data_IF_517622491753
#
_entry.id   IF_517622491753
#
_cell.length_a   1.000
_cell.length_b   1.000
_cell.length_c   1.000
_cell.angle_alpha   90.00
_cell.angle_beta   90.00
_cell.angle_gamma   90.00
#
_symmetry.space_group_name_H-M   'P 1'
#
loop_
_entity.id
_entity.type
_entity.pdbx_description
1 polymer ?
#
# COMPACT_ATOMS: atom_id res chain seq x y z
N UNK A 1 -16.13 3.59 24.44
CA UNK A 1 -16.38 5.32 24.70
C UNK A 1 -17.33 5.17 25.66
N UNK A 2 -16.89 5.99 26.96
CA UNK A 2 -17.78 6.59 28.03
C UNK A 2 -18.85 7.26 27.69
N UNK A 3 -19.99 7.14 27.31
CA UNK A 3 -20.82 8.14 27.35
C UNK A 3 -21.47 9.01 28.46
N UNK A 4 -20.79 9.79 28.60
CA UNK A 4 -21.07 11.04 30.05
C UNK A 4 -22.02 12.09 28.94
N UNK A 5 -23.84 12.65 30.00
CA UNK A 5 -24.91 12.77 29.54
C UNK A 5 -25.90 11.96 29.78
N UNK A 6 -26.88 12.63 30.14
CA UNK A 6 -28.51 12.03 29.96
C UNK A 6 -29.34 12.09 31.02
N UNK A 7 -30.54 12.28 31.14
CA UNK A 7 -31.31 12.59 32.16
C UNK A 7 -32.50 11.25 32.40
N UNK A 8 -32.17 11.24 33.77
CA UNK A 8 -32.79 9.82 34.35
C UNK A 8 -34.32 10.07 34.07
N UNK A 9 -35.20 8.65 33.89
CA UNK A 9 -36.71 8.64 33.56
C UNK A 9 -36.77 8.65 34.64
N UNK A 10 -38.44 8.27 34.73
CA UNK A 10 -39.34 7.76 35.93
C UNK A 10 -39.27 6.26 35.81
N UNK A 11 -38.76 5.34 34.57
CA UNK A 11 -38.52 4.08 34.90
C UNK A 11 -37.37 3.43 34.62
N UNK A 12 -36.47 4.20 35.27
CA UNK A 12 -35.06 3.61 35.47
C UNK A 12 -34.13 3.79 34.64
N UNK A 13 -34.11 4.09 33.25
CA UNK A 13 -33.13 4.34 32.06
C UNK A 13 -32.79 5.59 31.68
N UNK A 14 -31.55 6.11 31.56
CA UNK A 14 -31.13 7.01 30.72
C UNK A 14 -31.41 7.63 29.27
N UNK A 15 -32.06 8.96 29.14
CA UNK A 15 -32.12 8.81 28.09
C UNK A 15 -31.74 10.23 27.41
N UNK A 16 -31.64 9.98 25.98
CA UNK A 16 -31.31 12.07 25.07
C UNK A 16 -31.89 12.26 24.73
N UNK A 17 -32.15 13.66 24.44
CA UNK A 17 -32.66 14.33 23.62
C UNK A 17 -31.71 14.41 22.39
N UNK A 18 -32.20 14.70 21.32
CA UNK A 18 -31.61 15.04 20.06
C UNK A 18 -30.34 16.08 19.82
N UNK A 19 -30.71 16.91 20.65
CA UNK A 19 -29.33 17.84 20.95
C UNK A 19 -28.20 17.15 21.24
N UNK A 20 -28.54 16.31 22.59
CA UNK A 20 -27.50 15.57 23.44
C UNK A 20 -26.67 14.71 22.64
N UNK A 21 -27.39 14.18 21.69
CA UNK A 21 -27.64 12.88 20.44
C UNK A 21 -26.27 13.99 19.57
N UNK A 22 -26.90 14.63 19.01
CA UNK A 22 -25.64 16.01 18.34
C UNK A 22 -24.58 16.16 18.54
N UNK A 23 -24.68 16.45 19.95
CA UNK A 23 -22.93 16.61 20.47
C UNK A 23 -22.03 15.02 20.45
N UNK A 24 -22.43 14.26 21.01
CA UNK A 24 -22.19 12.90 21.46
C UNK A 24 -21.42 12.28 20.22
N UNK A 25 -22.49 12.47 19.10
CA UNK A 25 -21.65 11.84 17.25
C UNK A 25 -21.28 12.64 16.86
N UNK A 26 -21.38 13.95 17.05
CA UNK A 26 -20.75 15.22 16.40
C UNK A 26 -21.59 15.57 14.88
N UNK A 27 -22.52 15.41 14.60
CA UNK A 27 -23.38 15.45 13.70
C UNK A 27 -24.62 16.60 13.78
N UNK A 28 -24.89 17.50 13.40
CA UNK A 28 -26.14 18.23 13.04
C UNK A 28 -27.38 17.93 13.41
N UNK A 29 -28.17 18.24 14.29
CA UNK A 29 -29.31 18.62 14.55
C UNK A 29 -30.39 17.95 13.61
N UNK A 30 -30.13 18.81 12.18
CA UNK A 30 -31.21 18.51 11.46
C UNK A 30 -30.87 16.98 10.75
N UNK A 31 -28.94 16.16 10.35
CA UNK A 31 -29.44 15.32 10.09
C UNK A 31 -29.95 13.92 10.80
N UNK A 32 -29.42 14.21 12.12
CA UNK A 32 -30.70 13.34 12.99
C UNK A 32 -32.06 13.75 12.67
N UNK A 33 -32.65 14.68 12.57
CA UNK A 33 -34.19 14.64 11.91
C UNK A 33 -34.53 14.16 10.95
N UNK A 34 -33.07 14.00 10.05
CA UNK A 34 -33.60 13.16 9.02
C UNK A 34 -33.65 11.96 9.30
N UNK A 35 -32.27 11.31 9.75
CA UNK A 35 -32.83 10.18 10.26
C UNK A 35 -33.69 9.31 10.99
N UNK A 36 -34.18 10.50 11.74
CA UNK A 36 -35.54 9.89 12.41
C UNK A 36 -36.51 9.57 11.39
N UNK A 37 -36.61 10.69 10.10
CA UNK A 37 -37.84 10.62 9.17
C UNK A 37 -37.45 9.24 8.45
N UNK A 38 -36.11 8.82 8.59
CA UNK A 38 -36.50 8.04 7.39
C UNK A 38 -36.78 6.54 8.34
N UNK A 39 -36.62 6.94 9.79
CA UNK A 39 -36.92 5.63 10.83
C UNK A 39 -35.66 4.76 10.76
N UNK A 40 -34.73 5.99 10.32
CA UNK A 40 -33.21 5.01 10.84
C UNK A 40 -33.10 5.20 12.57
N UNK A 41 -33.67 5.89 13.17
CA UNK A 41 -33.52 6.29 14.41
C UNK A 41 -35.08 6.44 14.94
N UNK A 42 -35.95 5.72 15.82
CA UNK A 42 -37.50 5.90 16.36
C UNK A 42 -37.18 6.62 17.79
N UNK A 43 -37.75 7.52 18.31
CA UNK A 43 -37.88 7.88 19.82
C UNK A 43 -38.26 6.64 20.58
N UNK A 44 -37.80 6.19 21.95
CA UNK A 44 -38.86 5.71 22.50
C UNK A 44 -39.56 6.16 23.85
N UNK A 45 -39.71 7.79 23.66
CA UNK A 45 -40.76 8.45 24.28
C UNK A 45 -40.81 10.36 23.35
N UNK A 46 -41.84 10.16 22.97
CA UNK A 46 -42.22 11.79 22.78
C UNK A 46 -43.19 12.60 24.13
N UNK A 47 -42.75 13.31 24.36
CA UNK A 47 -43.15 13.89 25.62
C UNK A 47 -44.77 14.90 24.69
N UNK A 48 -45.88 14.79 25.25
CA UNK A 48 -46.71 15.68 25.04
C UNK A 48 -47.36 16.44 25.09
N UNK A 49 -46.50 17.34 25.91
CA UNK A 49 -46.35 18.58 26.39
C UNK A 49 -46.08 19.67 25.09
N UNK A 50 -44.72 19.25 24.99
CA UNK A 50 -43.76 19.96 24.16
C UNK A 50 -42.88 19.28 22.96
N UNK A 51 -43.45 17.98 23.02
CA UNK A 51 -42.62 17.31 21.21
C UNK A 51 -41.87 16.88 21.95
N UNK A 52 -41.04 17.12 22.68
CA UNK A 52 -39.30 16.68 22.89
C UNK A 52 -39.53 15.07 22.82
N UNK A 53 -37.92 14.54 21.83
CA UNK A 53 -38.11 13.19 21.30
C UNK A 53 -37.11 12.87 22.58
N UNK A 54 -37.00 11.68 22.62
CA UNK A 54 -36.24 10.68 23.40
C UNK A 54 -35.71 9.87 23.52
N UNK A 55 -34.68 9.65 22.93
CA UNK A 55 -33.72 7.96 22.84
C UNK A 55 -33.02 7.43 23.73
N UNK A 56 -33.07 6.07 23.97
CA UNK A 56 -32.12 4.84 25.14
C UNK A 56 -30.92 4.90 24.24
N UNK A 57 -30.27 5.09 25.33
CA UNK A 57 -28.65 4.63 25.01
C UNK A 57 -27.98 3.58 24.49
N UNK A 58 -28.93 3.18 23.86
CA UNK A 58 -28.24 1.48 22.85
C UNK A 58 -28.63 2.20 21.58
N UNK A 59 -29.96 2.84 21.72
CA UNK A 59 -29.67 3.61 20.33
C UNK A 59 -28.87 4.83 20.21
N UNK A 60 -28.31 5.61 20.69
CA UNK A 60 -27.27 6.48 21.02
C UNK A 60 -25.69 5.81 20.49
N UNK A 61 -25.56 4.63 20.66
CA UNK A 61 -24.61 3.67 20.30
C UNK A 61 -24.67 3.13 18.85
N UNK A 62 -25.94 2.81 18.52
CA UNK A 62 -26.50 2.55 17.08
C UNK A 62 -25.97 3.87 16.52
N UNK A 63 -26.21 4.71 16.64
CA UNK A 63 -25.55 6.29 15.90
C UNK A 63 -24.43 6.23 15.70
N UNK A 64 -23.58 5.90 16.84
CA UNK A 64 -22.51 5.91 16.00
C UNK A 64 -21.35 5.30 15.16
N UNK A 65 -22.06 3.89 15.55
CA UNK A 65 -21.75 2.79 14.16
C UNK A 65 -22.08 3.38 13.01
N UNK A 66 -23.63 3.66 12.91
CA UNK A 66 -24.10 4.37 11.89
C UNK A 66 -23.63 5.34 11.42
N UNK A 67 -22.62 6.54 11.76
CA UNK A 67 -22.23 7.36 11.71
C UNK A 67 -20.44 6.79 11.13
N UNK A 68 -19.97 6.12 11.78
CA UNK A 68 -18.67 4.52 11.49
C UNK A 68 -18.76 4.32 10.01
N UNK A 69 -20.34 3.77 9.79
CA UNK A 69 -20.32 2.97 8.72
C UNK A 69 -20.12 3.99 7.34
N UNK A 70 -20.95 5.42 7.28
CA UNK A 70 -21.19 6.35 6.83
C UNK A 70 -19.60 7.13 6.43
N UNK A 71 -18.52 7.23 7.39
CA UNK A 71 -17.22 7.16 7.24
C UNK A 71 -16.63 6.42 6.38
N UNK A 72 -16.79 5.05 6.21
CA UNK A 72 -16.06 3.89 5.59
C UNK A 72 -16.77 3.90 4.06
N UNK A 73 -18.12 4.73 3.59
CA UNK A 73 -18.18 5.41 2.23
C UNK A 73 -19.49 4.07 1.85
N UNK A 74 -20.71 4.25 3.23
CA UNK A 74 -21.65 3.54 3.21
C UNK A 74 -22.86 4.12 2.99
N UNK A 75 -24.05 4.28 2.15
CA UNK A 75 -24.66 4.76 1.74
C UNK A 75 -26.03 4.86 2.79
N UNK A 76 -26.82 5.62 3.37
CA UNK A 76 -28.29 5.51 4.49
C UNK A 76 -29.01 4.21 3.79
N UNK A 77 -29.13 3.80 2.49
CA UNK A 77 -29.94 2.78 1.83
C UNK A 77 -29.34 1.36 2.82
N UNK A 78 -28.08 1.26 2.53
CA UNK A 78 -27.17 0.08 2.22
C UNK A 78 -27.03 -0.27 4.16
N UNK A 79 -26.82 1.36 4.74
CA UNK A 79 -27.06 0.81 6.05
C UNK A 79 -28.84 0.51 6.55
N UNK A 80 -29.58 0.80 5.98
CA UNK A 80 -30.79 0.61 6.32
C UNK A 80 -31.25 -0.75 6.37
N UNK A 81 -30.40 -1.73 5.53
CA UNK A 81 -31.22 -2.77 4.46
C UNK A 81 -30.11 -3.84 5.58
N UNK A 82 -29.09 -3.28 6.14
CA UNK A 82 -28.10 -3.77 7.12
C UNK A 82 -28.66 -3.91 8.97
N UNK A 83 -29.49 -3.20 8.99
CA UNK A 83 -30.66 -2.90 10.00
C UNK A 83 -31.47 -4.31 10.03
N UNK A 84 -31.77 -4.98 11.15
CA UNK A 84 -32.53 -6.21 11.19
C UNK A 84 -34.02 -5.47 11.89
N UNK A 85 -35.19 -5.96 11.19
CA UNK A 85 -36.12 -5.23 11.36
C UNK A 85 -36.48 -3.74 11.56
N UNK A 86 -35.36 -3.10 10.97
CA UNK A 86 -35.40 -1.83 10.86
C UNK A 86 -34.66 -1.27 12.37
N UNK A 87 -34.24 -1.75 13.32
CA UNK A 87 -33.55 -1.49 14.51
C UNK A 87 -32.26 -1.97 15.23
N UNK A 88 -31.66 -3.23 14.70
CA UNK A 88 -30.34 -3.26 15.30
C UNK A 88 -29.43 -4.22 13.89
N UNK A 89 -28.38 -3.59 13.99
CA UNK A 89 -27.49 -4.14 13.44
C UNK A 89 -26.37 -5.80 13.68
N UNK A 90 -27.17 -6.66 12.51
CA UNK A 90 -26.87 -7.99 13.27
C UNK A 90 -24.98 -8.04 12.68
N UNK A 91 -24.50 -8.43 14.18
CA UNK A 91 -22.91 -9.09 13.80
C UNK A 91 -22.60 -9.35 12.74
N UNK A 92 -23.31 -10.51 11.72
CA UNK A 92 -23.14 -11.40 11.01
C UNK A 92 -23.30 -10.73 9.29
N UNK A 93 -24.04 -9.92 9.12
CA UNK A 93 -24.54 -9.32 8.06
C UNK A 93 -23.37 -7.94 7.72
N UNK A 94 -22.96 -7.37 9.35
CA UNK A 94 -21.96 -6.36 9.30
C UNK A 94 -20.87 -6.33 9.03
N UNK A 95 -19.99 -8.08 9.47
CA UNK A 95 -18.99 -8.15 9.06
C UNK A 95 -18.92 -9.02 7.65
N UNK A 96 -19.92 -9.30 7.34
CA UNK A 96 -20.63 -8.89 5.28
C UNK A 96 -20.05 -8.27 4.79
N UNK A 97 -20.84 -7.33 4.59
CA UNK A 97 -20.82 -5.90 4.42
C UNK A 97 -19.64 -4.98 4.38
N UNK A 98 -18.44 -5.04 5.77
CA UNK A 98 -17.41 -4.49 5.82
C UNK A 98 -16.59 -5.21 4.59
N UNK A 99 -16.99 -6.58 4.64
CA UNK A 99 -15.54 -7.50 4.02
C UNK A 99 -15.91 -7.20 2.60
N UNK A 100 -17.27 -7.34 1.93
CA UNK A 100 -18.07 -7.06 0.40
C UNK A 100 -17.20 -5.28 0.27
N UNK A 101 -17.23 -4.54 1.36
CA UNK A 101 -17.02 -2.96 0.79
C UNK A 101 -15.64 -2.90 0.28
N UNK A 102 -14.54 -3.52 1.33
CA UNK A 102 -13.00 -3.84 1.05
C UNK A 102 -12.64 -4.12 0.40
N UNK A 103 -13.47 -5.40 -0.56
CA UNK A 103 -13.20 -5.85 -1.70
C UNK A 103 -13.27 -4.81 -2.84
N UNK A 104 -14.81 -4.14 -2.58
CA UNK A 104 -14.66 -3.17 -3.69
C UNK A 104 -13.56 -2.03 -3.08
N UNK A 105 -12.96 -1.57 -2.31
CA UNK A 105 -12.05 -0.86 -2.32
C UNK A 105 -11.10 -1.00 -2.86
N UNK A 106 -10.56 -2.22 -2.43
CA UNK A 106 -9.24 -3.26 -3.28
C UNK A 106 -9.21 -2.94 -4.82
N UNK A 107 -10.70 -3.28 -5.29
CA UNK A 107 -10.18 -2.86 -6.64
C UNK A 107 -10.49 -1.70 -7.53
N UNK A 108 -11.26 -0.58 -6.76
CA UNK A 108 -11.11 0.54 -7.05
C UNK A 108 -9.36 1.18 -6.99
N UNK A 109 -9.05 0.77 -6.05
CA UNK A 109 -7.75 0.98 -5.85
C UNK A 109 -6.81 0.77 -7.03
N UNK A 110 -7.03 -0.72 -7.56
CA UNK A 110 -6.45 -1.43 -8.53
C UNK A 110 -6.65 -0.32 -9.62
N UNK A 111 -7.84 0.04 -9.85
CA UNK A 111 -8.11 0.80 -11.35
C UNK A 111 -7.82 1.95 -11.27
N UNK A 112 -7.24 2.55 -9.72
CA UNK A 112 -6.74 4.21 -9.61
C UNK A 112 -5.60 3.79 -10.07
N UNK A 113 -4.72 3.07 -9.82
CA UNK A 113 -3.60 2.69 -9.67
C UNK A 113 -3.00 2.31 -11.27
N UNK A 114 -3.56 1.62 -11.97
CA UNK A 114 -3.74 1.24 -13.43
C UNK A 114 -3.82 2.84 -13.89
N UNK A 115 -4.80 3.67 -13.64
CA UNK A 115 -4.91 5.01 -14.43
C UNK A 115 -3.84 6.17 -14.08
N UNK A 116 -3.31 5.66 -13.03
CA UNK A 116 -2.08 6.61 -12.87
C UNK A 116 -0.88 6.45 -13.44
N UNK A 117 -0.96 4.75 -13.72
CA UNK A 117 0.43 4.86 -14.23
C UNK A 117 0.20 5.13 -15.70
N UNK A 118 -1.03 5.28 -16.22
CA UNK A 118 -0.95 5.38 -17.97
C UNK A 118 -1.23 6.50 -17.91
N UNK A 119 -1.14 7.86 -16.93
CA UNK A 119 -0.58 9.11 -17.36
C UNK A 119 0.47 9.13 -17.20
N UNK A 120 1.20 8.83 -15.89
CA UNK A 120 2.92 9.01 -16.21
C UNK A 120 3.45 8.64 -17.16
N UNK A 121 2.80 7.19 -17.73
CA UNK A 121 3.41 7.08 -19.21
C UNK A 121 3.41 7.94 -20.13
N UNK A 122 2.28 8.65 -20.27
CA UNK A 122 1.83 9.71 -21.08
C UNK A 122 2.80 11.16 -21.12
N UNK A 123 2.89 11.39 -19.28
CA UNK A 123 3.82 12.48 -18.96
C UNK A 123 5.49 12.18 -19.75
N UNK A 124 5.90 10.78 -19.75
CA UNK A 124 7.02 10.53 -19.80
C UNK A 124 7.19 10.24 -21.76
N UNK A 125 6.41 10.31 -21.92
CA UNK A 125 6.33 10.40 -23.55
C UNK A 125 6.23 11.79 -24.39
N UNK A 126 5.28 12.29 -23.65
CA UNK A 126 5.46 14.30 -23.36
C UNK A 126 6.87 14.59 -23.41
N UNK A 127 7.59 14.38 -21.92
CA UNK A 127 8.88 14.63 -22.16
C UNK A 127 10.20 14.12 -22.90
N UNK A 128 10.01 13.17 -23.62
CA UNK A 128 10.54 12.40 -24.35
C UNK A 128 10.98 13.53 -25.27
N UNK A 129 10.08 13.27 -25.82
CA UNK A 129 9.13 14.29 -26.59
C UNK A 129 9.98 15.94 -27.36
N UNK A 130 9.66 16.43 -26.00
CA UNK A 130 10.11 17.45 -26.23
C UNK A 130 11.74 17.70 -25.73
N UNK A 131 12.30 16.64 -24.79
CA UNK A 131 14.07 16.27 -24.65
C UNK A 131 14.56 16.31 -25.78
N UNK A 132 14.02 15.57 -26.75
CA UNK A 132 14.69 15.31 -28.03
C UNK A 132 15.33 13.60 -27.37
N UNK A 133 14.98 13.10 -26.48
CA UNK A 133 15.66 11.80 -25.98
C UNK A 133 15.65 10.59 -26.62
N UNK A 134 16.95 9.88 -27.07
CA UNK A 134 16.77 8.69 -27.33
C UNK A 134 16.15 7.66 -26.22
N UNK A 135 15.47 6.61 -27.29
CA UNK A 135 15.09 5.09 -26.37
C UNK A 135 16.11 5.00 -24.91
N UNK A 136 15.59 4.51 -23.57
CA UNK A 136 16.43 4.33 -22.90
C UNK A 136 17.07 2.97 -23.00
N UNK A 137 17.97 2.73 -22.61
CA UNK A 137 18.95 1.58 -23.30
C UNK A 137 19.01 0.76 -21.36
N UNK A 138 18.57 -0.35 -22.00
CA UNK A 138 18.78 -0.96 -20.63
C UNK A 138 19.31 -2.13 -21.17
N UNK A 139 20.30 -2.98 -19.80
CA UNK A 139 20.94 -3.87 -19.69
C UNK A 139 20.69 -5.18 -18.90
N UNK A 140 19.53 -5.94 -19.54
CA UNK A 140 18.99 -7.08 -18.87
C UNK A 140 19.81 -8.37 -18.79
N UNK A 141 20.13 -8.35 -17.45
CA UNK A 141 21.34 -9.57 -17.39
C UNK A 141 20.05 -10.64 -16.26
N UNK A 142 20.12 -12.05 -16.79
CA UNK A 142 19.05 -13.17 -16.08
C UNK A 142 20.20 -14.13 -16.84
N UNK A 143 20.32 -15.71 -16.26
CA UNK A 143 20.90 -16.61 -16.31
C UNK A 143 20.41 -17.68 -17.43
N UNK A 144 18.78 -17.45 -17.37
CA UNK A 144 17.61 -18.55 -17.54
C UNK A 144 17.12 -17.40 -19.10
N UNK A 145 17.42 -18.12 -20.17
CA UNK A 145 17.41 -17.70 -21.35
C UNK A 145 15.98 -17.14 -22.31
N UNK A 146 15.00 -18.31 -21.46
CA UNK A 146 13.52 -17.78 -21.45
C UNK A 146 13.19 -16.61 -20.77
N UNK A 147 13.51 -16.32 -19.29
CA UNK A 147 12.93 -15.43 -18.75
C UNK A 147 13.22 -14.02 -19.28
N UNK A 148 15.14 -14.20 -19.84
CA UNK A 148 15.15 -12.88 -20.69
C UNK A 148 14.78 -12.59 -21.88
N UNK A 149 14.33 -13.69 -22.49
CA UNK A 149 13.55 -13.43 -23.78
C UNK A 149 12.08 -12.18 -23.62
N UNK A 150 11.73 -13.36 -22.85
CA UNK A 150 10.23 -12.51 -22.11
C UNK A 150 10.33 -11.01 -21.51
N UNK A 151 11.18 -10.66 -21.03
CA UNK A 151 11.75 -9.68 -20.03
C UNK A 151 12.00 -8.99 -21.23
N UNK A 152 12.30 -8.94 -22.23
CA UNK A 152 13.52 -8.54 -23.55
C UNK A 152 12.17 -7.57 -24.62
N UNK A 153 10.90 -8.95 -24.81
CA UNK A 153 9.96 -8.07 -25.47
C UNK A 153 9.30 -7.39 -25.01
N UNK A 154 8.87 -7.58 -23.69
CA UNK A 154 8.38 -6.91 -22.82
C UNK A 154 9.19 -5.16 -22.78
N UNK A 155 9.98 -5.26 -22.41
CA UNK A 155 10.78 -4.00 -22.69
C UNK A 155 10.91 -2.84 -23.21
N UNK A 156 11.14 -3.91 -25.02
CA UNK A 156 11.15 -3.35 -26.13
C UNK A 156 9.96 -2.64 -26.69
N UNK A 157 9.20 -3.35 -26.41
CA UNK A 157 7.37 -3.03 -26.69
C UNK A 157 7.16 -1.32 -26.12
N UNK A 158 7.39 -1.40 -24.83
CA UNK A 158 7.64 0.13 -24.09
C UNK A 158 8.42 0.96 -24.42
N UNK A 159 9.35 0.52 -25.67
CA UNK A 159 9.97 1.56 -26.51
C UNK A 159 11.38 1.59 -25.63
N UNK A 160 12.27 0.68 -24.50
CA UNK A 160 13.32 0.45 -24.41
C UNK A 160 14.36 -0.39 -25.56
N UNK A 161 15.72 0.15 -25.92
CA UNK A 161 16.34 -0.51 -26.27
C UNK A 161 17.20 -1.32 -25.42
N UNK A 162 17.30 -3.04 -25.49
CA UNK A 162 17.40 -3.70 -24.46
C UNK A 162 18.82 -4.21 -25.35
N UNK A 163 19.86 -4.44 -24.22
CA UNK A 163 20.83 -5.35 -24.55
C UNK A 163 21.14 -6.65 -23.09
N UNK A 164 20.80 -7.47 -23.59
CA UNK A 164 21.76 -8.63 -22.77
C UNK A 164 22.80 -9.13 -22.49
N UNK A 165 22.99 -9.91 -20.97
CA UNK A 165 23.94 -10.96 -20.46
C UNK A 165 23.59 -11.64 -19.99
N UNK A 166 23.83 -12.84 -19.80
CA UNK A 166 23.74 -13.85 -18.88
C UNK A 166 24.37 -14.32 -17.83
N UNK A 167 25.56 -13.40 -16.93
CA UNK A 167 26.04 -13.76 -15.55
C UNK A 167 26.74 -12.14 -15.69
N UNK A 168 27.24 -12.10 -14.34
CA UNK A 168 27.23 -11.17 -13.38
C UNK A 168 29.21 -10.28 -14.39
N UNK A 169 29.58 -11.61 -15.09
CA UNK A 169 30.81 -10.97 -15.54
C UNK A 169 30.46 -10.32 -17.00
N UNK A 170 29.43 -11.17 -17.62
CA UNK A 170 29.69 -10.24 -18.71
C UNK A 170 28.22 -8.90 -18.66
N UNK A 171 27.92 -8.80 -17.66
CA UNK A 171 27.06 -8.12 -17.51
C UNK A 171 27.85 -6.61 -17.05
N UNK A 172 29.41 -6.92 -16.26
CA UNK A 172 30.44 -5.59 -15.91
C UNK A 172 31.06 -5.34 -17.61
N UNK A 173 30.90 -6.53 -18.18
CA UNK A 173 31.69 -5.83 -19.66
C UNK A 173 30.98 -5.56 -20.64
N UNK A 174 29.81 -5.58 -20.65
CA UNK A 174 28.69 -4.96 -21.22
C UNK A 174 28.28 -3.42 -20.96
N UNK A 175 28.14 -3.06 -19.26
CA UNK A 175 27.80 -2.30 -18.93
C UNK A 175 29.01 -1.16 -19.19
N UNK A 176 30.49 -1.22 -19.44
CA UNK A 176 31.46 -0.39 -19.78
C UNK A 176 30.82 -0.31 -21.28
N UNK A 177 30.45 -1.24 -22.21
CA UNK A 177 30.95 -0.83 -23.55
C UNK A 177 29.48 -0.36 -23.93
N UNK A 178 28.50 -0.85 -23.56
CA UNK A 178 26.88 -0.15 -23.82
C UNK A 178 26.40 1.29 -23.20
N UNK A 179 27.49 1.58 -22.02
CA UNK A 179 27.03 2.42 -20.89
C UNK A 179 25.37 2.92 -20.70
N UNK A 180 24.81 1.41 -20.48
CA UNK A 180 23.28 1.50 -20.14
C UNK A 180 22.47 2.58 -19.38
N UNK A 181 21.50 3.11 -19.48
CA UNK A 181 21.03 4.15 -18.35
C UNK A 181 20.17 3.50 -17.13
N UNK A 182 20.02 1.92 -17.59
CA UNK A 182 19.56 1.01 -16.59
C UNK A 182 20.14 -0.28 -16.75
N UNK A 183 20.57 -1.24 -15.37
CA UNK A 183 20.49 -2.35 -15.40
C UNK A 183 19.58 -3.00 -14.87
N UNK A 184 18.53 -4.01 -14.96
CA UNK A 184 18.08 -5.09 -14.43
C UNK A 184 19.13 -6.37 -14.10
N UNK A 185 18.85 -6.92 -12.71
CA UNK A 185 20.01 -7.29 -12.80
C UNK A 185 19.19 -8.99 -11.49
N UNK A 186 19.80 -10.07 -12.55
CA UNK A 186 19.38 -11.25 -11.48
C UNK A 186 20.24 -11.43 -10.53
N UNK A 187 19.68 -11.52 -9.38
CA UNK A 187 20.72 -12.14 -8.31
C UNK A 187 21.16 -13.44 -8.16
N UNK A 188 20.87 -14.37 -8.48
CA UNK A 188 21.51 -15.87 -8.53
C UNK A 188 21.70 -16.50 -9.90
N UNK A 189 23.24 -16.22 -10.30
CA UNK A 189 23.37 -16.60 -11.36
C UNK A 189 24.78 -17.51 -11.57
N UNK A 190 24.81 -18.15 -12.03
CA UNK A 190 26.72 -18.64 -12.33
C UNK A 190 27.61 -18.03 -12.65
N UNK A 191 28.75 -18.36 -12.54
CA UNK A 191 30.25 -17.63 -12.89
C UNK A 191 30.51 -16.19 -11.74
N UNK A 192 29.24 -15.70 -11.95
CA UNK A 192 29.32 -14.34 -10.98
C UNK A 192 27.96 -13.67 -10.33
N UNK A 193 27.97 -13.95 -9.37
CA UNK A 193 26.01 -13.32 -9.21
C UNK A 193 25.97 -11.79 -8.84
N UNK A 194 24.43 -11.51 -9.14
CA UNK A 194 24.34 -10.02 -9.29
C UNK A 194 24.73 -9.32 -8.14
N UNK A 195 25.10 -9.77 -6.94
CA UNK A 195 25.25 -8.91 -5.48
C UNK A 195 26.44 -8.57 -6.01
N UNK A 196 27.44 -9.57 -6.20
CA UNK A 196 28.72 -9.13 -6.89
C UNK A 196 29.45 -8.10 -8.26
N UNK A 197 28.31 -8.69 -9.10
CA UNK A 197 28.52 -7.25 -10.05
C UNK A 197 27.91 -6.44 -10.01
N UNK A 198 26.64 -5.90 -9.12
CA UNK A 198 26.07 -4.95 -8.59
C UNK A 198 26.95 -4.04 -7.94
N UNK A 199 27.88 -4.24 -7.05
CA UNK A 199 29.01 -4.03 -6.74
C UNK A 199 30.45 -3.30 -7.16
N UNK A 200 30.47 -4.22 -8.40
CA UNK A 200 31.52 -3.90 -9.00
C UNK A 200 30.84 -2.63 -9.87
N UNK A 201 29.74 -2.93 -10.26
CA UNK A 201 29.39 -1.62 -11.82
C UNK A 201 29.54 -0.43 -10.66
N UNK A 202 28.92 -0.44 -9.34
CA UNK A 202 28.27 1.06 -8.53
C UNK A 202 30.00 1.09 -8.35
N UNK A 203 31.50 0.61 -8.23
CA UNK A 203 32.19 0.91 -7.97
C UNK A 203 33.23 1.58 -9.13
N UNK A 204 32.53 1.50 -10.75
CA UNK A 204 32.89 1.48 -12.02
C UNK A 204 32.21 2.90 -12.16
N UNK A 205 30.95 3.41 -11.68
CA UNK A 205 29.90 4.19 -11.39
C UNK A 205 29.09 4.35 -10.35
N UNK A 206 29.19 5.31 -10.14
CA UNK A 206 28.58 5.20 -8.95
C UNK A 206 26.95 5.91 -8.49
N UNK A 207 27.00 6.75 -9.95
CA UNK A 207 25.54 6.96 -10.33
C UNK A 207 24.74 5.60 -11.16
N UNK A 208 25.63 4.86 -11.24
CA UNK A 208 24.84 3.50 -11.83
C UNK A 208 23.45 3.24 -11.22
N UNK A 209 22.00 3.03 -12.42
CA UNK A 209 21.09 2.53 -11.61
C UNK A 209 20.84 0.81 -12.06
N UNK A 210 20.31 0.35 -10.75
CA UNK A 210 20.41 -1.26 -10.73
C UNK A 210 18.82 -1.03 -10.00
N UNK A 211 18.18 -2.13 -10.62
CA UNK A 211 16.98 -2.65 -10.51
C UNK A 211 17.56 -4.16 -10.11
N UNK A 212 17.37 -4.41 -9.06
CA UNK A 212 17.49 -6.21 -8.58
C UNK A 212 16.70 -6.90 -8.90
N UNK A 213 16.40 -8.40 -9.48
CA UNK A 213 15.72 -9.36 -9.72
C UNK A 213 16.11 -10.62 -8.77
N UNK A 214 14.72 -10.88 -8.06
CA UNK A 214 15.35 -12.55 -7.57
C UNK A 214 14.13 -12.94 -7.39
N UNK A 215 14.27 -14.68 -7.38
CA UNK A 215 13.74 -15.90 -6.87
C UNK A 215 13.16 -15.47 -5.91
N UNK A 216 13.67 -15.08 -4.86
CA UNK A 216 13.84 -15.57 -3.34
C UNK A 216 13.88 -13.88 -2.73
N UNK A 217 12.62 -13.46 -2.39
CA UNK A 217 11.65 -12.59 -1.69
C UNK A 217 12.38 -12.14 -0.03
N UNK A 218 13.81 -12.94 -0.15
CA UNK A 218 14.06 -12.66 1.21
C UNK A 218 14.82 -11.71 2.05
N UNK A 219 14.30 -10.92 3.22
CA UNK A 219 15.17 -9.65 3.38
C UNK A 219 16.68 -9.72 3.55
N UNK A 220 17.20 -10.60 3.70
CA UNK A 220 18.80 -10.69 3.89
C UNK A 220 19.55 -10.73 2.51
N UNK A 221 18.90 -11.15 1.67
CA UNK A 221 19.26 -10.87 0.19
C UNK A 221 19.22 -9.55 -0.19
N UNK A 222 17.74 -9.15 0.10
CA UNK A 222 17.30 -7.62 -0.59
C UNK A 222 18.50 -6.62 0.53
N UNK A 223 18.45 -6.40 1.68
CA UNK A 223 19.03 -5.95 2.43
C UNK A 223 20.52 -5.96 1.50
N UNK A 224 21.30 -6.87 1.64
CA UNK A 224 22.27 -7.35 0.80
C UNK A 224 23.13 -6.46 -0.28
N UNK A 225 21.18 -7.07 -1.40
CA UNK A 225 21.91 -6.08 -2.95
C UNK A 225 21.71 -4.46 -2.62
N UNK A 226 20.81 -3.72 -2.16
CA UNK A 226 20.68 -2.68 -1.86
C UNK A 226 22.01 -1.70 -1.14
N UNK A 227 22.54 -2.35 -0.08
CA UNK A 227 23.88 -1.88 0.27
C UNK A 227 24.75 -2.09 -0.88
N UNK A 228 25.44 -2.85 -1.21
CA UNK A 228 25.72 -2.76 -2.53
C UNK A 228 25.60 -1.72 -3.73
N UNK A 229 24.14 -0.81 -3.37
CA UNK A 229 24.12 -0.32 -4.22
C UNK A 229 22.78 -0.14 -5.70
N UNK A 230 21.73 -1.20 -5.34
CA UNK A 230 20.76 -1.73 -5.70
C UNK A 230 19.65 -0.41 -5.48
N UNK A 231 18.67 0.22 -6.32
CA UNK A 231 17.91 1.15 -5.82
C UNK A 231 16.61 0.47 -5.95
N UNK A 232 16.49 -0.78 -6.23
CA UNK A 232 15.23 -0.88 -6.12
C UNK A 232 15.32 -2.71 -5.88
N UNK A 233 14.14 -3.40 -5.96
CA UNK A 233 14.12 -4.68 -5.51
C UNK A 233 12.67 -5.72 -6.24
N UNK A 234 12.70 -6.35 -7.45
CA UNK A 234 11.19 -6.89 -7.62
C UNK A 234 11.79 -8.69 -7.19
N UNK A 235 10.51 -8.86 -6.59
CA UNK A 235 10.68 -10.46 -6.60
C UNK A 235 9.77 -11.50 -7.87
N UNK A 236 10.45 -12.32 -8.33
CA UNK A 236 9.62 -13.42 -9.30
C UNK A 236 8.99 -14.55 -8.56
N UNK A 237 7.61 -14.87 -9.43
CA UNK A 237 7.45 -14.22 -10.31
C UNK A 237 6.40 -13.12 -10.25
N UNK A 238 6.60 -11.63 -11.38
CA UNK A 238 6.22 -11.01 -11.47
C UNK A 238 5.57 -10.68 -12.16
N UNK A 239 4.48 -9.29 -12.46
CA UNK A 239 2.93 -8.61 -13.50
C UNK A 239 4.25 -7.73 -14.00
N UNK A 240 3.99 -7.35 -15.16
CA UNK A 240 4.47 -6.49 -16.23
C UNK A 240 4.56 -5.07 -15.81
N UNK A 241 3.24 -4.73 -14.94
CA UNK A 241 2.95 -3.39 -14.32
C UNK A 241 3.89 -3.36 -13.10
N UNK A 242 4.48 -4.62 -12.53
CA UNK A 242 5.63 -4.37 -11.37
C UNK A 242 6.85 -3.83 -11.80
N UNK A 243 7.30 -4.54 -12.86
CA UNK A 243 9.02 -4.11 -13.69
C UNK A 243 8.69 -2.83 -13.80
N UNK A 244 7.50 -2.18 -14.22
CA UNK A 244 7.41 -1.15 -15.15
C UNK A 244 7.36 -0.06 -14.46
N UNK A 245 6.85 -0.12 -13.09
CA UNK A 245 6.93 0.95 -11.70
C UNK A 245 8.39 0.60 -11.26
N UNK A 246 8.62 -0.41 -11.33
CA UNK A 246 10.25 -0.76 -10.24
C UNK A 246 11.39 0.47 -11.44
N UNK A 247 11.15 0.39 -12.44
CA UNK A 247 12.34 0.73 -13.74
C UNK A 247 11.37 2.40 -13.63
N UNK A 248 10.53 2.85 -13.25
CA UNK A 248 10.06 4.57 -13.01
C UNK A 248 10.68 4.84 -11.71
N UNK A 249 10.81 3.81 -10.70
CA UNK A 249 11.33 4.24 -9.36
C UNK A 249 12.64 4.72 -9.42
N UNK A 250 13.38 3.26 -10.04
CA UNK A 250 14.77 3.11 -10.01
C UNK A 250 15.35 4.30 -11.02
N UNK A 251 14.92 5.07 -11.83
CA UNK A 251 15.02 5.85 -13.12
C UNK A 251 15.27 7.26 -12.55
N UNK A 252 14.01 7.90 -11.45
CA UNK A 252 13.45 9.03 -10.85
C UNK A 252 14.69 9.58 -10.08
N UNK A 253 15.65 8.92 -9.64
CA UNK A 253 16.99 9.07 -9.04
C UNK A 253 16.91 9.79 -7.51
N UNK A 254 15.77 9.34 -7.03
CA UNK A 254 15.39 10.13 -5.63
C UNK A 254 15.03 9.44 -4.33
N UNK A 255 15.31 8.15 -4.83
CA UNK A 255 14.99 7.10 -3.75
C UNK A 255 16.73 6.90 -3.20
N UNK A 256 16.90 7.78 -2.38
CA UNK A 256 17.77 8.07 -1.65
C UNK A 256 17.46 7.37 -0.06
N UNK A 257 18.25 6.07 0.28
CA UNK A 257 18.16 5.65 0.92
C UNK A 257 18.80 5.83 2.47
N UNK A 258 17.99 6.36 3.60
CA UNK A 258 18.69 7.22 4.67
C UNK A 258 19.01 5.91 5.25
N UNK A 259 20.14 6.08 5.53
CA UNK A 259 21.29 5.47 6.55
C UNK A 259 20.73 5.11 7.64
N UNK A 260 20.49 5.63 8.25
CA UNK A 260 19.70 5.73 9.63
C UNK A 260 19.08 4.66 10.00
N UNK A 261 17.72 4.85 8.87
CA UNK A 261 16.05 4.50 8.94
C UNK A 261 16.59 2.00 8.71
N UNK A 262 17.36 3.01 7.50
CA UNK A 262 17.97 1.48 6.74
C UNK A 262 18.24 0.36 7.65
N UNK A 263 19.26 0.85 8.52
CA UNK A 263 20.36 0.19 9.19
C UNK A 263 19.20 -0.14 10.57
N UNK A 264 18.61 0.76 11.21
CA UNK A 264 17.42 0.15 11.83
C UNK A 264 16.63 -0.53 12.08
N UNK A 265 16.36 -0.44 10.63
CA UNK A 265 15.08 -1.51 9.55
C UNK A 265 15.58 -2.80 9.65
N UNK A 266 16.88 -2.92 9.10
CA UNK A 266 18.05 -3.88 9.21
C UNK A 266 18.00 -5.09 10.46
N UNK A 267 18.74 -3.90 11.56
CA UNK A 267 18.74 -4.61 13.06
C UNK A 267 17.50 -5.08 13.80
N UNK A 268 15.93 -4.56 13.48
CA UNK A 268 15.24 -4.81 13.84
C UNK A 268 14.53 -6.38 13.32
N UNK A 269 14.70 -6.37 11.67
CA UNK A 269 14.36 -7.88 10.84
C UNK A 269 15.59 -8.81 10.98
N UNK A 270 16.68 -8.27 11.79
CA UNK A 270 17.92 -9.25 11.75
C UNK A 270 18.18 -9.58 12.95
N UNK A 271 17.53 -9.31 14.05
CA UNK A 271 17.19 -10.04 15.53
C UNK A 271 16.03 -10.91 15.87
N UNK A 272 15.18 -11.13 14.79
CA UNK A 272 13.83 -12.01 14.57
C UNK A 272 14.89 -13.29 14.25
N UNK A 273 14.15 -14.51 13.88
CA UNK A 273 14.65 -15.52 13.39
C UNK A 273 13.73 -16.04 12.06
N UNK A 274 13.07 -14.50 11.32
CA UNK A 274 12.28 -14.60 10.29
C UNK A 274 12.97 -14.87 9.51
N UNK A 275 14.42 -14.62 9.32
CA UNK A 275 15.26 -14.89 8.26
C UNK A 275 15.01 -15.94 7.27
N UNK A 276 13.58 -16.65 7.45
CA UNK A 276 13.66 -18.07 6.43
C UNK A 276 12.31 -17.87 5.96
N UNK A 277 11.20 -16.74 5.94
CA UNK A 277 9.88 -16.85 5.32
C UNK A 277 10.03 -15.78 4.08
N UNK A 278 9.71 -16.06 2.97
CA UNK A 278 9.90 -15.01 1.62
C UNK A 278 8.72 -14.27 1.92
N UNK A 279 8.64 -12.85 1.47
CA UNK A 279 8.31 -11.71 2.12
C UNK A 279 7.57 -11.53 0.41
N UNK A 280 6.18 -11.34 0.05
CA UNK A 280 5.63 -10.61 -0.87
C UNK A 280 5.91 -9.10 -1.28
N UNK A 281 5.66 -8.64 -2.27
CA UNK A 281 6.13 -7.75 -3.35
C UNK A 281 5.79 -6.49 -2.69
N UNK A 282 4.46 -6.43 -2.30
CA UNK A 282 3.75 -5.10 -2.15
C UNK A 282 4.55 -4.99 -0.97
N UNK A 283 4.83 -5.98 0.39
CA UNK A 283 5.40 -5.86 1.93
C UNK A 283 7.26 -5.14 1.64
N UNK A 284 7.61 -5.53 0.30
CA UNK A 284 9.04 -5.33 0.11
C UNK A 284 9.02 -4.22 -0.45
N UNK A 285 8.00 -3.62 -0.92
CA UNK A 285 7.76 -2.22 -1.54
C UNK A 285 7.39 -1.06 -0.56
N UNK A 286 6.79 -2.00 0.48
CA UNK A 286 6.72 -0.94 2.21
C UNK A 286 8.11 -1.07 2.93
N UNK A 287 8.63 -1.88 2.90
CA UNK A 287 9.87 -1.99 3.34
C UNK A 287 11.01 -0.63 2.93
N UNK A 288 10.77 -1.23 1.43
CA UNK A 288 11.83 0.33 0.58
C UNK A 288 11.36 1.39 0.65
N UNK A 289 10.35 1.66 0.77
CA UNK A 289 9.64 3.10 0.85
C UNK A 289 9.94 3.79 2.38
N UNK A 290 10.00 2.97 3.59
CA UNK A 290 9.84 3.51 4.37
C UNK A 290 11.55 3.54 4.83
N UNK A 291 12.70 2.91 3.87
CA UNK A 291 13.89 3.10 4.22
C UNK A 291 14.55 4.15 3.19
N UNK A 292 13.23 5.02 2.68
CA UNK A 292 13.48 6.23 2.05
C UNK A 292 13.50 7.67 3.16
N UNK A 293 12.66 7.14 4.47
CA UNK A 293 11.97 8.37 5.28
C UNK A 293 13.00 8.64 6.00
N UNK A 294 13.12 9.64 7.02
CA UNK A 294 13.53 9.78 8.21
C UNK A 294 13.10 8.80 9.38
N UNK A 295 13.73 8.50 10.37
CA UNK A 295 13.78 7.49 11.70
C UNK A 295 12.66 8.31 12.64
N UNK A 296 11.16 8.23 12.61
CA UNK A 296 10.96 8.59 13.91
C UNK A 296 10.04 7.33 14.45
N UNK A 297 9.33 7.70 15.65
CA UNK A 297 8.44 7.12 16.54
C UNK A 297 7.26 6.22 15.44
N UNK A 298 6.75 7.22 14.50
CA UNK A 298 5.43 6.48 13.58
C UNK A 298 5.85 5.29 12.25
N UNK A 299 7.71 5.95 12.01
CA UNK A 299 8.31 4.93 10.86
C UNK A 299 8.43 3.54 11.63
N UNK A 300 9.12 3.55 13.05
CA UNK A 300 8.75 2.50 14.19
C UNK A 300 8.04 1.61 14.36
N UNK A 301 6.45 2.33 14.50
CA UNK A 301 5.30 1.39 14.50
C UNK A 301 4.79 1.22 13.16
N UNK A 302 5.08 1.57 12.13
CA UNK A 302 5.27 0.65 10.59
C UNK A 302 5.84 -0.22 10.58
N UNK A 303 6.58 -0.28 10.75
CA UNK A 303 7.92 -1.27 10.86
C UNK A 303 7.52 -2.94 11.57
N UNK A 304 7.25 -2.13 12.69
CA UNK A 304 6.48 -3.09 13.85
C UNK A 304 5.20 -3.76 13.63
N UNK A 305 4.18 -2.93 12.77
CA UNK A 305 3.06 -3.53 11.80
C UNK A 305 3.66 -4.61 10.99
N UNK A 306 4.11 -4.33 9.71
CA UNK A 306 5.09 -5.38 8.87
C UNK A 306 5.20 -6.33 9.46
N UNK A 307 6.08 -6.31 10.25
CA UNK A 307 6.62 -7.46 11.66
C UNK A 307 5.54 -8.54 11.65
N UNK A 308 4.50 -7.59 12.58
CA UNK A 308 3.68 -8.66 13.02
C UNK A 308 2.87 -8.92 11.96
N UNK A 309 2.52 -8.59 10.83
CA UNK A 309 1.82 -9.43 9.95
C UNK A 309 2.41 -10.56 9.61
N UNK A 310 4.00 -10.34 9.11
CA UNK A 310 5.26 -11.51 8.34
C UNK A 310 4.57 -12.38 9.58
N UNK A 311 4.93 -12.57 10.81
CA UNK A 311 5.13 -13.26 11.70
C UNK A 311 4.14 -14.30 11.72
N UNK A 312 2.70 -14.03 11.31
CA UNK A 312 1.30 -14.32 11.07
C UNK A 312 0.60 -15.04 10.14
N UNK A 313 1.75 -14.49 8.94
CA UNK A 313 1.40 -15.22 7.74
C UNK A 313 2.22 -16.66 7.40
#
# INVERSE_FOLDING_TARGET
>A
MVIVGGISWIGGGTVYTIGEISKIVKTSVDALRYYDEISLLKPVHVEESNRYRYYSKEQVSQLLLIMELKQYGFSLDAIRELLHNGVYLERQRLKQALFARLQQLEKEKNVLVKTVASVYRRINEIERDEKGMSAKKILLVDDVAFMRQILCEMLEKHGYLVVTAENGQQAIDKFNDEKPDIVIMDINMPIMDGITATKIIKEIDKDAKILALSAKGFLPVIFEILEQGARDFVVKPFQEETILDALIRTYDGNVIFNEQTFQAIKEQFGEDNTNKVAMPQEMISKVLQLCTREYDEHTGEEINEIMRYHHHS
#
